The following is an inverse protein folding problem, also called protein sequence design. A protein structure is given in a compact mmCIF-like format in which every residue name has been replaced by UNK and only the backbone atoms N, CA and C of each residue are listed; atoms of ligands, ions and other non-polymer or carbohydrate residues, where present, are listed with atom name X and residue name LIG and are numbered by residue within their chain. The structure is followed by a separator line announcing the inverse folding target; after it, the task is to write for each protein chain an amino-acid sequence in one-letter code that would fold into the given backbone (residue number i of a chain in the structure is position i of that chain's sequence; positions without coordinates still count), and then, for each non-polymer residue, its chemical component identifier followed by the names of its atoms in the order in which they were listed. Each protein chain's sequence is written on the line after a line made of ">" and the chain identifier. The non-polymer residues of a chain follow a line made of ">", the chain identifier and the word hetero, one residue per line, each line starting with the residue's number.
data_IF_180846912822
#
_entry.id   IF_180846912822
#
_cell.length_a   1.000
_cell.length_b   1.000
_cell.length_c   1.000
_cell.angle_alpha   90.00
_cell.angle_beta   90.00
_cell.angle_gamma   90.00
#
_symmetry.space_group_name_H-M   'P 1'
#
loop_
_entity.id
_entity.type
_entity.pdbx_description
1 polymer ?
#
# COMPACT_ATOMS: atom_id res chain seq x y z
N UNK A 1 -43.45 29.68 -5.68
CA UNK A 1 -42.88 28.72 -6.76
C UNK A 1 -40.92 29.09 -6.33
N UNK A 2 -40.68 30.23 -6.11
CA UNK A 2 -38.95 30.78 -5.42
C UNK A 2 -38.41 29.65 -4.63
N UNK A 3 -39.05 28.97 -3.70
CA UNK A 3 -38.48 28.41 -2.35
C UNK A 3 -38.11 26.96 -3.13
N UNK A 4 -38.94 26.45 -4.03
CA UNK A 4 -39.19 25.16 -4.83
C UNK A 4 -37.33 24.98 -5.56
N UNK A 5 -37.27 26.28 -6.27
CA UNK A 5 -36.20 25.83 -7.12
C UNK A 5 -34.73 26.45 -6.11
N UNK A 6 -34.94 26.83 -5.18
CA UNK A 6 -33.65 26.97 -4.21
C UNK A 6 -33.40 25.64 -3.25
N UNK A 7 -34.09 24.73 -3.14
CA UNK A 7 -33.90 23.56 -2.72
C UNK A 7 -33.05 22.54 -3.48
N UNK A 8 -33.72 22.43 -5.04
CA UNK A 8 -32.94 21.78 -6.02
C UNK A 8 -31.35 22.31 -6.76
N UNK A 9 -31.13 23.48 -6.08
CA UNK A 9 -29.66 24.09 -6.35
C UNK A 9 -28.76 23.70 -5.06
N UNK A 10 -29.67 23.32 -3.53
CA UNK A 10 -28.73 23.30 -2.51
C UNK A 10 -28.53 21.19 -2.72
N UNK A 11 -29.13 20.60 -3.39
CA UNK A 11 -29.22 19.54 -3.57
C UNK A 11 -28.32 18.77 -4.79
N UNK A 12 -27.86 19.84 -6.06
CA UNK A 12 -27.20 19.84 -6.93
C UNK A 12 -25.95 20.38 -6.69
N UNK A 13 -25.86 21.36 -5.36
CA UNK A 13 -24.27 21.46 -5.33
C UNK A 13 -24.27 20.14 -4.24
N UNK A 14 -24.97 19.75 -3.06
CA UNK A 14 -24.60 18.36 -2.48
C UNK A 14 -24.22 17.74 -3.35
N UNK A 15 -24.52 17.47 -4.13
CA UNK A 15 -24.15 15.97 -5.05
C UNK A 15 -23.10 16.20 -6.24
N UNK A 16 -22.42 17.52 -6.36
CA UNK A 16 -21.61 17.54 -7.28
C UNK A 16 -20.11 17.64 -6.32
N UNK A 17 -20.32 18.28 -4.85
CA UNK A 17 -19.53 18.18 -3.80
C UNK A 17 -19.21 16.53 -3.77
N UNK A 18 -20.17 15.59 -3.53
CA UNK A 18 -20.03 13.96 -3.27
C UNK A 18 -19.32 13.64 -4.30
N UNK A 19 -19.32 13.79 -5.61
CA UNK A 19 -18.78 13.14 -7.00
C UNK A 19 -17.39 13.72 -6.85
N UNK A 20 -17.32 14.87 -6.77
CA UNK A 20 -16.02 15.37 -6.76
C UNK A 20 -15.22 14.75 -5.35
N UNK A 21 -15.06 14.46 -4.67
CA UNK A 21 -14.36 13.81 -3.31
C UNK A 21 -14.78 12.04 -3.78
N UNK A 22 -15.41 11.20 -4.23
CA UNK A 22 -15.28 10.01 -5.08
C UNK A 22 -14.43 9.60 -6.18
N UNK A 23 -14.00 10.76 -6.83
CA UNK A 23 -13.63 9.99 -7.73
C UNK A 23 -12.38 9.87 -7.82
N UNK A 24 -11.28 10.52 -6.48
CA UNK A 24 -9.77 10.27 -5.99
C UNK A 24 -9.56 8.86 -5.99
N UNK A 25 -10.18 7.13 -6.57
CA UNK A 25 -9.62 6.45 -6.64
C UNK A 25 -8.07 6.41 -5.97
N UNK A 26 -7.63 6.64 -5.05
CA UNK A 26 -6.07 6.58 -4.95
C UNK A 26 -5.77 5.34 -4.20
N UNK A 27 -5.01 4.40 -5.42
CA UNK A 27 -4.75 3.03 -5.33
C UNK A 27 -3.30 3.45 -4.27
N UNK A 28 -3.36 3.75 -3.46
CA UNK A 28 -1.80 3.95 -2.23
C UNK A 28 -2.46 3.12 -1.18
N UNK A 29 -1.22 2.37 -0.72
CA UNK A 29 -1.97 1.10 0.36
C UNK A 29 -1.95 1.88 1.57
N UNK A 30 -3.46 2.70 1.77
CA UNK A 30 -3.26 3.31 3.05
C UNK A 30 -3.97 2.06 3.68
N UNK A 31 -3.92 2.08 5.31
CA UNK A 31 -4.64 1.49 6.20
C UNK A 31 -5.98 1.23 6.43
N UNK A 32 -6.82 0.46 6.36
CA UNK A 32 -8.35 1.08 6.51
C UNK A 32 -8.46 0.71 7.80
N UNK A 33 -9.70 1.02 8.08
CA UNK A 33 -10.23 1.21 9.30
C UNK A 33 -10.90 0.02 10.30
N UNK A 34 -11.14 -0.68 9.53
CA UNK A 34 -11.36 -2.47 10.41
C UNK A 34 -10.84 -3.44 9.67
N UNK A 35 -10.30 -4.01 8.26
CA UNK A 35 -9.51 -4.77 7.83
C UNK A 35 -8.91 -4.28 6.36
N UNK A 36 -7.94 -4.55 6.09
CA UNK A 36 -7.70 -4.57 4.90
C UNK A 36 -6.24 -5.36 4.88
N UNK A 37 -6.20 -5.97 3.28
CA UNK A 37 -5.26 -6.85 2.99
C UNK A 37 -5.09 -7.02 1.70
N UNK A 38 -3.86 -6.18 1.70
CA UNK A 38 -3.74 -5.54 -0.46
C UNK A 38 -2.08 -5.80 -0.58
N UNK A 39 -2.24 -6.34 -1.98
CA UNK A 39 -0.90 -6.93 -2.43
C UNK A 39 -0.87 -6.38 -3.45
N UNK A 40 0.51 -5.22 -3.62
CA UNK A 40 0.81 -4.30 -5.32
C UNK A 40 1.76 -4.71 -5.74
N UNK A 41 1.95 -5.23 -6.84
CA UNK A 41 2.99 -5.30 -7.46
C UNK A 41 3.39 -4.43 -8.37
N UNK A 42 4.54 -3.92 -7.54
CA UNK A 42 5.40 -2.41 -7.96
C UNK A 42 6.07 -3.01 -9.00
N UNK A 43 5.19 -2.81 -10.56
CA UNK A 43 6.70 -2.56 -11.65
C UNK A 43 7.08 -1.08 -11.51
N UNK A 44 8.14 -1.79 -10.79
CA UNK A 44 9.38 -0.62 -10.35
C UNK A 44 10.09 0.10 -11.69
N UNK A 45 9.85 1.47 -11.65
CA UNK A 45 10.67 1.82 -12.55
C UNK A 45 12.39 2.19 -11.87
N UNK A 46 12.58 0.99 -11.70
CA UNK A 46 13.58 0.01 -11.62
C UNK A 46 14.50 0.72 -13.00
N UNK A 47 15.24 1.38 -13.06
CA UNK A 47 16.02 1.80 -13.96
C UNK A 47 16.81 0.48 -14.41
N UNK A 48 15.66 0.12 -15.91
CA UNK A 48 16.25 -1.04 -16.20
C UNK A 48 17.05 -2.21 -16.60
N UNK A 49 17.62 -2.30 -15.32
CA UNK A 49 18.56 -3.31 -15.12
C UNK A 49 18.46 -4.22 -13.54
N UNK A 50 17.27 -3.83 -12.98
CA UNK A 50 16.68 -5.03 -11.63
C UNK A 50 16.44 -6.02 -11.94
N UNK A 51 15.15 -5.64 -12.81
CA UNK A 51 13.90 -6.72 -13.40
C UNK A 51 14.55 -7.30 -14.32
N UNK A 52 15.05 -8.68 -14.22
CA UNK A 52 15.26 -9.38 -14.79
C UNK A 52 14.20 -10.89 -15.59
N UNK A 53 14.44 -11.13 -16.02
CA UNK A 53 13.83 -12.55 -16.86
C UNK A 53 13.60 -13.68 -16.03
N UNK A 54 14.28 -13.49 -14.55
CA UNK A 54 14.86 -14.61 -13.64
C UNK A 54 14.01 -15.62 -13.31
N UNK A 55 13.87 -16.83 -13.44
CA UNK A 55 13.12 -17.57 -12.62
C UNK A 55 12.73 -17.25 -10.87
N UNK A 56 11.57 -17.64 -10.70
CA UNK A 56 11.29 -17.49 -9.76
C UNK A 56 11.05 -18.63 -8.26
N UNK A 57 12.59 -18.81 -8.02
CA UNK A 57 12.80 -20.45 -7.31
C UNK A 57 13.03 -19.98 -5.80
N UNK A 58 13.10 -18.30 -5.33
CA UNK A 58 13.29 -17.76 -3.56
C UNK A 58 12.43 -16.68 -3.72
N UNK A 59 12.25 -16.67 -2.30
CA UNK A 59 11.48 -15.38 -1.81
C UNK A 59 11.86 -15.24 -0.33
N UNK A 60 11.99 -13.82 -0.96
CA UNK A 60 12.83 -12.53 0.35
C UNK A 60 11.39 -12.10 0.99
N UNK A 61 11.55 -12.08 2.12
CA UNK A 61 10.32 -10.62 2.86
C UNK A 61 10.91 -9.81 3.69
N UNK A 62 10.75 -8.17 3.79
CA UNK A 62 10.90 -7.83 4.95
C UNK A 62 9.47 -6.96 5.45
N UNK A 63 9.28 -7.23 6.79
CA UNK A 63 7.96 -6.08 7.07
C UNK A 63 8.02 -5.48 7.93
N UNK A 64 7.95 -4.88 7.88
CA UNK A 64 7.65 -3.67 8.92
C UNK A 64 6.49 -3.64 9.00
N UNK A 65 6.42 -3.96 10.84
CA UNK A 65 4.91 -3.36 11.63
C UNK A 65 4.78 -2.47 12.42
N UNK A 66 3.56 -1.80 12.79
CA UNK A 66 3.73 -0.94 13.80
C UNK A 66 2.30 -1.13 14.67
N UNK A 67 2.17 -0.79 15.27
CA UNK A 67 1.21 -1.13 16.42
C UNK A 67 0.85 0.37 17.26
N UNK A 68 0.01 0.85 16.58
CA UNK A 68 -0.36 2.26 16.96
C UNK A 68 -1.52 2.35 18.19
N UNK A 69 -1.65 1.87 19.34
CA UNK A 69 -2.57 2.12 20.38
C UNK A 69 -2.67 3.46 20.83
N UNK A 70 -3.42 4.46 20.48
CA UNK A 70 -3.60 5.41 20.56
C UNK A 70 -2.05 6.54 20.01
N UNK A 71 -2.16 6.52 18.60
CA UNK A 71 -0.68 7.00 18.37
C UNK A 71 0.68 7.23 18.87
N UNK A 72 1.02 6.28 20.06
CA UNK A 72 2.23 5.76 20.55
C UNK A 72 2.45 4.91 19.19
N UNK A 73 3.48 5.27 18.47
CA UNK A 73 4.24 3.86 17.65
C UNK A 73 5.43 3.57 18.65
N UNK A 74 4.99 1.88 18.88
CA UNK A 74 5.39 1.26 20.27
C UNK A 74 6.18 0.22 20.03
N UNK A 75 6.57 -0.32 18.83
CA UNK A 75 7.12 -0.85 18.37
C UNK A 75 7.34 -0.99 16.33
N UNK A 76 8.10 0.28 16.22
CA UNK A 76 8.75 0.32 14.89
C UNK A 76 10.12 -1.31 13.98
N UNK A 77 9.76 -1.99 13.81
CA UNK A 77 11.18 -2.64 13.03
C UNK A 77 10.86 -2.16 11.82
N UNK A 78 11.68 -0.96 11.85
CA UNK A 78 12.05 -0.50 10.33
C UNK A 78 11.89 -1.43 9.20
N UNK A 79 10.94 -2.03 7.95
CA UNK A 79 11.67 -2.17 6.74
C UNK A 79 13.11 -2.24 6.86
N UNK A 80 13.79 -3.42 6.14
CA UNK A 80 15.26 -3.77 5.68
C UNK A 80 14.74 -2.60 4.01
N UNK A 81 15.76 -1.75 4.17
CA UNK A 81 15.52 -0.17 3.73
C UNK A 81 15.32 -0.53 1.91
N UNK A 82 16.20 -1.79 1.29
CA UNK A 82 16.63 -1.99 0.03
C UNK A 82 15.85 -3.14 -0.45
N UNK A 83 15.76 -3.23 -1.28
CA UNK A 83 15.20 -4.42 -2.08
C UNK A 83 16.31 -5.18 -2.01
N UNK A 84 17.54 -4.87 -2.53
CA UNK A 84 19.13 -5.40 -2.80
C UNK A 84 19.67 -6.17 -1.48
N UNK A 85 18.97 -5.67 -0.22
CA UNK A 85 19.86 -6.12 0.86
C UNK A 85 18.77 -7.28 1.32
N UNK A 86 17.46 -7.32 1.06
CA UNK A 86 16.80 -8.49 0.92
C UNK A 86 16.80 -9.60 0.27
N UNK A 87 17.08 -9.39 -1.22
CA UNK A 87 17.87 -10.19 -2.06
C UNK A 87 19.15 -10.65 -1.49
N UNK A 88 20.31 -10.04 -1.00
CA UNK A 88 21.47 -10.54 -0.43
C UNK A 88 21.15 -11.22 0.83
N UNK A 89 20.15 -11.16 1.73
CA UNK A 89 19.75 -12.14 2.82
C UNK A 89 19.35 -13.19 2.34
N UNK A 90 18.21 -13.14 1.82
CA UNK A 90 17.83 -14.41 1.15
C UNK A 90 18.43 -15.17 -0.11
N UNK A 91 19.45 -14.48 0.11
CA UNK A 91 20.71 -15.45 -1.38
C UNK A 91 20.09 -15.13 -2.61
N UNK A 92 19.24 -14.46 -3.21
CA UNK A 92 18.20 -13.97 -4.55
C UNK A 92 19.58 -13.68 -5.42
N UNK A 93 20.32 -14.14 -5.86
CA UNK A 93 20.95 -13.32 -7.30
C UNK A 93 20.60 -12.41 -8.15
N UNK A 94 19.53 -13.41 -8.45
CA UNK A 94 18.30 -12.22 -9.37
C UNK A 94 17.21 -11.89 -9.39
N UNK A 95 16.92 -10.68 -9.26
CA UNK A 95 14.92 -10.33 -8.89
C UNK A 95 14.55 -10.68 -10.11
N UNK A 96 13.39 -11.13 -9.88
CA UNK A 96 12.28 -11.54 -11.19
C UNK A 96 11.48 -10.27 -10.52
N UNK A 97 10.88 -10.03 -9.55
CA UNK A 97 9.24 -9.84 -8.92
C UNK A 97 9.59 -9.06 -7.78
N UNK A 98 9.29 -7.41 -7.52
CA UNK A 98 8.65 -7.27 -6.41
C UNK A 98 7.88 -6.41 -5.84
N UNK A 99 7.27 -7.11 -5.08
CA UNK A 99 5.76 -7.05 -4.36
C UNK A 99 5.34 -6.64 -2.87
N UNK A 100 4.51 -5.78 -3.18
CA UNK A 100 4.38 -5.22 -1.89
C UNK A 100 3.08 -5.25 -0.95
N UNK A 101 3.19 -6.28 -0.11
CA UNK A 101 1.89 -6.63 0.63
C UNK A 101 1.19 -5.58 2.28
N UNK A 102 0.48 -5.39 2.57
CA UNK A 102 -0.17 -4.51 3.46
C UNK A 102 -1.11 -5.20 4.37
N UNK A 103 -1.55 -5.28 5.22
CA UNK A 103 -1.93 -5.69 6.31
C UNK A 103 -2.43 -4.79 7.38
N UNK A 104 -3.59 -4.55 7.40
CA UNK A 104 -4.35 -4.01 8.47
C UNK A 104 -5.41 -4.34 9.46
N UNK A 105 -5.34 -4.52 10.37
CA UNK A 105 -6.09 -4.63 11.83
C UNK A 105 -6.86 -4.11 12.34
N UNK A 106 -7.86 -3.29 12.17
CA UNK A 106 -8.22 -2.22 13.18
C UNK A 106 -7.37 -0.56 12.99
N UNK A 107 -7.16 -0.18 12.03
CA UNK A 107 -6.63 0.81 11.38
C UNK A 107 -5.34 1.31 11.96
N UNK A 108 -5.98 2.18 13.30
CA UNK A 108 -4.94 2.10 13.95
C UNK A 108 -3.98 1.26 14.93
N UNK A 109 -4.93 0.66 15.29
CA UNK A 109 -4.01 -1.02 16.14
C UNK A 109 -3.00 -1.16 15.89
N UNK A 110 -3.29 -1.73 14.56
CA UNK A 110 -2.10 -2.77 13.91
C UNK A 110 -2.01 -3.01 12.12
N UNK A 111 -1.17 -2.17 11.45
CA UNK A 111 -0.45 -2.71 10.39
C UNK A 111 1.03 -3.14 9.96
N UNK A 112 0.62 -3.70 9.45
CA UNK A 112 1.74 -4.07 8.34
C UNK A 112 2.12 -4.14 7.37
N UNK A 113 3.36 -3.77 6.81
CA UNK A 113 4.05 -2.91 5.20
C UNK A 113 5.33 -4.05 5.17
N UNK A 114 4.68 -5.43 4.02
CA UNK A 114 6.09 -5.68 3.61
C UNK A 114 6.48 -5.46 2.45
N UNK A 115 7.54 -5.52 1.95
CA UNK A 115 8.62 -5.95 0.41
C UNK A 115 8.54 -7.30 0.46
N UNK A 116 7.98 -8.29 -0.69
CA UNK A 116 8.45 -9.37 -1.30
C UNK A 116 9.31 -8.97 -2.06
N UNK A 117 10.46 -10.06 -2.34
CA UNK A 117 11.15 -10.44 -3.19
C UNK A 117 11.31 -11.63 -3.94
N UNK A 118 10.82 -11.65 -4.82
CA UNK A 118 11.04 -13.50 -5.62
C UNK A 118 12.28 -12.72 -6.98
N UNK A 119 12.91 -14.29 -6.58
CA UNK A 119 13.83 -14.38 -7.64
C UNK A 119 14.64 -15.89 -7.46
N UNK A 120 15.70 -16.11 -8.73
CA UNK A 120 17.02 -16.82 -8.09
C UNK A 120 17.69 -16.90 -7.62
#
# INVERSE_FOLDING_TARGET
>A
MKQVLKRNRIFLFCSAFLILHFSNCIATSEPALLFSYNTQHILSKSNGSLISSARVLKKGESCSYAISLFYYNTTYRGPKNSVTEIAKDFGIEKIAVVDYATFSFLGPVFYKNCVVVWGE
#
